data_IF_112186558362
#
_entry.id   IF_112186558362
#
_cell.length_a   1.000
_cell.length_b   1.000
_cell.length_c   1.000
_cell.angle_alpha   90.00
_cell.angle_beta   90.00
_cell.angle_gamma   90.00
#
_symmetry.space_group_name_H-M   'P 1'
#
loop_
_entity.id
_entity.type
_entity.pdbx_description
1 polymer ?
#
# COMPACT_ATOMS: atom_id res chain seq x y z
N UNK A 1 8.93 0.31 -12.22
CA UNK A 1 8.53 0.89 -11.42
C UNK A 1 6.75 0.83 -11.54
N UNK A 2 6.70 0.74 -10.36
CA UNK A 2 4.74 0.19 -9.76
C UNK A 2 4.43 1.91 -9.31
N UNK A 3 3.54 3.02 -10.67
CA UNK A 3 3.26 3.99 -10.60
C UNK A 3 1.81 3.74 -10.06
N UNK A 4 1.46 4.44 -8.75
CA UNK A 4 -0.08 4.63 -8.29
C UNK A 4 -0.35 6.40 -8.41
N UNK A 5 -1.61 6.33 -8.29
CA UNK A 5 -2.26 7.77 -8.29
C UNK A 5 -1.99 7.87 -6.68
N UNK A 6 -1.47 9.80 -6.92
CA UNK A 6 -1.31 10.16 -5.63
C UNK A 6 0.52 9.69 -5.47
N UNK A 7 1.11 9.21 -5.93
CA UNK A 7 2.69 9.24 -6.03
C UNK A 7 3.30 10.53 -6.64
N UNK A 8 4.45 11.32 -5.00
CA UNK A 8 4.74 12.23 -5.83
C UNK A 8 6.60 12.13 -5.98
N UNK A 9 6.75 12.79 -7.57
CA UNK A 9 8.06 13.13 -8.00
C UNK A 9 8.74 14.62 -7.52
N UNK A 10 10.20 14.58 -7.30
CA UNK A 10 10.52 16.00 -7.67
C UNK A 10 11.25 15.97 -9.00
N UNK A 11 10.98 17.26 -9.91
CA UNK A 11 11.18 17.42 -11.06
C UNK A 11 11.72 18.21 -11.15
N UNK A 12 13.45 18.94 -11.59
CA UNK A 12 13.75 20.23 -11.97
C UNK A 12 13.09 20.94 -10.89
N UNK A 13 13.61 20.61 -9.27
CA UNK A 13 13.00 21.80 -8.58
C UNK A 13 11.31 21.36 -7.94
N UNK A 14 10.66 21.22 -8.99
CA UNK A 14 8.94 21.45 -8.83
C UNK A 14 8.48 19.93 -8.14
N UNK A 15 7.53 19.90 -6.98
CA UNK A 15 6.99 18.90 -6.51
C UNK A 15 5.90 18.53 -7.54
N UNK A 16 5.14 17.56 -7.84
CA UNK A 16 4.64 17.18 -8.36
C UNK A 16 3.58 15.86 -8.32
N UNK A 17 2.19 15.48 -8.19
CA UNK A 17 2.16 14.29 -7.90
C UNK A 17 1.18 14.21 -9.17
N UNK A 18 1.23 12.57 -9.02
CA UNK A 18 0.38 11.83 -10.02
C UNK A 18 -1.13 12.19 -10.16
N UNK A 19 -1.60 12.48 -10.64
CA UNK A 19 -3.23 12.16 -11.11
C UNK A 19 -4.03 11.50 -11.81
N UNK A 20 -3.18 11.14 -12.83
CA UNK A 20 -3.72 10.15 -13.87
C UNK A 20 -2.25 9.63 -14.82
N UNK A 21 -2.24 7.92 -15.03
CA UNK A 21 -1.92 7.65 -15.92
C UNK A 21 -2.63 6.49 -16.74
N UNK A 22 -1.83 6.34 -18.07
CA UNK A 22 -1.89 4.56 -19.22
C UNK A 22 -0.73 4.50 -19.66
N UNK A 23 -0.54 3.60 -20.05
CA UNK A 23 0.34 3.33 -20.51
C UNK A 23 1.51 4.04 -21.18
N UNK A 24 0.51 4.85 -21.85
CA UNK A 24 1.75 6.00 -22.51
C UNK A 24 2.16 7.31 -21.96
N UNK A 25 1.14 7.89 -21.34
CA UNK A 25 1.41 8.96 -20.55
C UNK A 25 0.69 8.96 -19.26
N UNK A 26 1.35 9.80 -18.15
CA UNK A 26 1.20 10.56 -16.99
C UNK A 26 0.29 12.07 -16.88
N UNK A 27 -0.24 12.28 -16.51
CA UNK A 27 -0.71 13.39 -15.88
C UNK A 27 -0.44 13.73 -14.38
N UNK A 28 0.52 14.49 -14.25
CA UNK A 28 1.32 15.41 -13.03
C UNK A 28 0.76 16.51 -12.86
N UNK A 29 0.16 16.89 -11.44
CA UNK A 29 0.28 18.42 -11.05
C UNK A 29 1.12 18.79 -10.18
N UNK A 30 1.19 20.08 -10.23
CA UNK A 30 1.96 20.74 -9.65
C UNK A 30 1.91 20.96 -8.41
N UNK A 31 2.00 20.83 -7.32
CA UNK A 31 1.87 20.85 -5.88
C UNK A 31 1.10 22.25 -5.41
N UNK A 32 2.07 23.17 -5.93
CA UNK A 32 2.83 24.90 -5.50
C UNK A 32 1.98 25.31 -6.28
N UNK A 33 2.31 25.01 -7.84
CA UNK A 33 2.11 26.02 -8.93
C UNK A 33 1.05 25.83 -9.48
N UNK A 34 0.34 25.02 -9.81
CA UNK A 34 -1.29 25.16 -10.12
C UNK A 34 -1.65 24.80 -11.49
N UNK A 35 -0.63 24.16 -12.29
CA UNK A 35 -0.32 23.48 -13.51
C UNK A 35 -0.38 22.11 -13.28
N UNK A 36 -0.73 21.55 -14.45
CA UNK A 36 -0.83 19.99 -14.77
C UNK A 36 -0.19 19.91 -16.04
N UNK A 37 0.99 18.99 -15.87
CA UNK A 37 2.04 18.42 -16.76
C UNK A 37 1.91 17.25 -17.80
N UNK A 38 1.70 17.00 -18.83
CA UNK A 38 1.68 15.73 -19.35
C UNK A 38 2.92 15.12 -19.86
N UNK A 39 3.48 13.53 -19.58
CA UNK A 39 4.68 13.73 -19.48
C UNK A 39 4.60 11.97 -19.88
N UNK A 40 5.58 11.57 -20.60
CA UNK A 40 5.60 10.11 -21.38
C UNK A 40 5.62 8.82 -20.06
N UNK A 41 5.35 8.28 -19.98
CA UNK A 41 5.92 7.35 -19.02
C UNK A 41 7.48 6.43 -19.09
N UNK A 42 7.38 6.65 -20.37
CA UNK A 42 9.06 6.15 -20.95
C UNK A 42 10.15 6.98 -20.06
N UNK A 43 9.83 8.38 -20.24
CA UNK A 43 10.79 9.73 -19.66
C UNK A 43 11.01 9.69 -18.56
N UNK A 44 9.62 9.53 -17.53
CA UNK A 44 9.06 9.41 -16.41
C UNK A 44 10.73 8.12 -15.41
N UNK A 45 10.18 7.42 -16.82
CA UNK A 45 11.36 6.11 -15.92
C UNK A 45 13.07 6.33 -16.24
N UNK A 46 12.86 7.18 -16.68
CA UNK A 46 14.63 7.20 -17.34
C UNK A 46 15.06 8.72 -17.29
N UNK A 47 14.29 9.52 -17.36
CA UNK A 47 14.83 10.91 -16.90
C UNK A 47 15.87 11.19 -15.34
N UNK A 48 17.28 11.10 -15.81
CA UNK A 48 17.50 11.43 -13.95
C UNK A 48 17.48 12.33 -13.36
N UNK A 49 16.70 13.64 -14.12
CA UNK A 49 16.14 14.72 -13.21
C UNK A 49 15.05 14.48 -12.14
N UNK A 50 14.75 13.37 -12.58
CA UNK A 50 13.19 12.98 -11.54
C UNK A 50 13.64 12.15 -10.23
N UNK A 51 13.78 13.03 -9.35
CA UNK A 51 14.03 12.11 -7.88
C UNK A 51 12.33 11.80 -7.41
N UNK A 52 12.35 10.32 -7.33
CA UNK A 52 11.14 10.22 -6.94
C UNK A 52 11.43 10.38 -4.93
N UNK A 53 11.16 11.15 -4.93
CA UNK A 53 11.43 10.78 -2.72
C UNK A 53 10.51 9.48 -2.68
N UNK A 54 11.79 8.71 -2.36
CA UNK A 54 11.20 7.40 -1.73
C UNK A 54 9.62 7.97 -1.06
N UNK A 55 8.45 7.22 -1.47
CA UNK A 55 7.17 7.55 -1.05
C UNK A 55 7.51 8.28 0.04
N UNK A 56 7.31 9.37 0.63
CA UNK A 56 6.64 9.94 1.45
C UNK A 56 5.59 8.39 2.17
N UNK A 57 6.42 7.36 2.73
CA UNK A 57 5.32 6.40 3.29
C UNK A 57 4.90 8.24 4.77
N UNK A 58 3.66 8.04 4.76
CA UNK A 58 2.18 8.72 5.03
C UNK A 58 2.87 8.21 6.45
N UNK A 59 3.63 8.55 7.46
CA UNK A 59 4.01 8.42 7.98
C UNK A 59 3.50 6.45 8.63
N UNK A 60 4.10 5.81 8.25
CA UNK A 60 3.41 4.13 9.06
C UNK A 60 2.96 5.04 10.63
N UNK A 61 1.82 5.40 11.00
CA UNK A 61 1.48 5.96 11.95
C UNK A 61 1.53 4.28 12.47
N UNK A 62 2.78 4.23 13.56
CA UNK A 62 2.91 3.29 14.32
C UNK A 62 2.08 3.18 15.18
N UNK A 63 1.11 2.47 14.84
CA UNK A 63 -0.03 2.80 15.50
C UNK A 63 -0.07 2.43 16.74
N UNK A 64 0.37 2.94 18.28
CA UNK A 64 0.52 2.74 19.41
C UNK A 64 -0.01 1.03 19.74
N UNK A 65 0.91 0.36 19.95
CA UNK A 65 0.76 -1.37 20.41
C UNK A 65 -0.76 -1.06 21.64
N UNK A 66 -0.64 0.27 22.45
CA UNK A 66 -1.52 0.28 23.32
C UNK A 66 -2.99 0.50 22.96
N UNK A 67 -3.02 1.85 21.83
CA UNK A 67 -4.06 1.44 20.87
C UNK A 67 -4.87 0.22 20.17
N UNK A 68 -4.43 -0.42 19.78
CA UNK A 68 -4.18 -1.53 19.31
C UNK A 68 -5.55 -2.42 20.19
N UNK A 69 -4.49 -2.59 21.58
CA UNK A 69 -5.31 -2.91 22.57
C UNK A 69 -7.16 -2.29 22.75
N UNK A 70 -7.12 -1.82 22.21
CA UNK A 70 -8.63 -0.59 22.90
C UNK A 70 -9.41 -1.14 21.63
N UNK A 71 -9.01 -1.73 20.46
CA UNK A 71 -10.20 -2.37 19.44
C UNK A 71 -11.10 -3.29 19.97
N UNK A 72 -12.08 -3.41 19.41
CA UNK A 72 -12.92 -4.47 19.70
C UNK A 72 -12.31 -5.52 19.93
N UNK A 73 -12.54 -6.54 20.17
CA UNK A 73 -11.96 -8.23 20.15
C UNK A 73 -11.84 -8.49 18.47
N UNK A 74 -13.06 -8.52 18.02
CA UNK A 74 -13.31 -8.97 16.55
C UNK A 74 -12.23 -8.17 15.56
N UNK A 75 -11.89 -7.35 15.73
CA UNK A 75 -10.60 -6.24 14.84
C UNK A 75 -9.51 -6.63 15.14
N UNK A 76 -9.55 -7.00 16.66
CA UNK A 76 -7.77 -7.25 16.87
C UNK A 76 -7.68 -9.03 16.45
N UNK A 77 -8.91 -9.88 16.47
CA UNK A 77 -8.99 -10.88 15.56
C UNK A 77 -8.15 -10.73 14.56
N UNK A 78 -8.77 -9.69 13.85
CA UNK A 78 -8.50 -9.76 12.31
C UNK A 78 -7.18 -8.97 11.89
N UNK A 79 -6.66 -8.41 12.99
CA UNK A 79 -4.95 -7.71 12.88
C UNK A 79 -4.54 -9.09 13.07
N UNK A 80 -4.36 -9.97 13.72
CA UNK A 80 -3.74 -11.18 14.33
C UNK A 80 -3.92 -12.26 13.29
N UNK A 81 -4.90 -12.41 12.77
CA UNK A 81 -5.23 -13.03 11.72
C UNK A 81 -4.27 -12.90 10.16
N UNK A 82 -4.36 -11.69 9.95
CA UNK A 82 -3.47 -11.08 8.63
C UNK A 82 -1.97 -10.74 8.87
N UNK A 83 -1.97 -10.17 10.37
CA UNK A 83 -0.68 -9.50 10.26
C UNK A 83 0.45 -10.55 9.99
N UNK A 84 0.95 -11.82 10.54
CA UNK A 84 1.88 -12.79 10.21
C UNK A 84 1.93 -12.40 8.38
N UNK A 85 0.75 -12.88 8.02
CA UNK A 85 0.86 -13.16 6.33
C UNK A 85 1.53 -12.23 5.52
N UNK A 86 1.02 -10.99 6.02
CA UNK A 86 0.98 -9.26 5.20
C UNK A 86 2.43 -9.07 5.63
N UNK A 87 2.73 -9.02 6.88
CA UNK A 87 4.29 -9.16 7.08
C UNK A 87 5.26 -10.26 6.43
N UNK A 88 5.15 -11.75 6.07
CA UNK A 88 5.68 -12.45 5.42
C UNK A 88 5.73 -11.96 3.94
N UNK A 89 4.76 -11.21 3.19
CA UNK A 89 4.50 -11.49 1.66
C UNK A 89 5.49 -10.07 1.96
N UNK A 90 5.19 -9.05 2.39
CA UNK A 90 6.14 -8.01 2.64
C UNK A 90 7.43 -8.28 2.54
N UNK A 91 8.29 -8.67 3.37
CA UNK A 91 9.65 -9.11 3.44
C UNK A 91 9.87 -10.29 2.34
N UNK A 92 8.96 -11.14 1.65
CA UNK A 92 9.32 -11.71 0.37
C UNK A 92 9.77 -10.72 -0.70
N UNK A 93 9.02 -9.84 -1.05
CA UNK A 93 8.33 -8.89 -1.87
C UNK A 93 9.96 -8.06 -1.89
N UNK A 94 10.64 -7.63 -0.94
CA UNK A 94 11.32 -6.82 -0.59
C UNK A 94 12.69 -7.54 -0.79
N UNK A 95 12.79 -9.08 -0.93
CA UNK A 95 13.92 -9.40 -1.01
C UNK A 95 14.77 -9.77 -2.48
N UNK A 96 16.23 -9.39 -2.74
CA UNK A 96 16.65 -9.15 -3.56
C UNK A 96 16.66 -10.67 -4.78
N UNK A 97 15.69 -11.76 -4.30
CA UNK A 97 15.47 -12.95 -5.16
C UNK A 97 13.55 -13.59 -5.26
N UNK A 98 13.12 -12.08 -5.62
CA UNK A 98 11.42 -12.13 -6.43
C UNK A 98 11.85 -13.05 -7.16
N UNK A 99 11.17 -14.08 -7.37
CA UNK A 99 10.56 -15.22 -8.50
C UNK A 99 9.29 -14.54 -8.84
N UNK A 100 8.41 -15.00 -9.77
CA UNK A 100 6.58 -14.83 -9.66
C UNK A 100 6.44 -15.91 -9.61
N UNK A 101 7.19 -17.19 -10.17
CA UNK A 101 5.95 -18.28 -9.72
C UNK A 101 6.15 -18.49 -7.71
N UNK A 102 7.51 -18.06 -7.38
CA UNK A 102 7.54 -18.34 -5.46
C UNK A 102 6.17 -17.45 -5.00
N UNK A 103 5.69 -15.79 -5.59
CA UNK A 103 5.05 -15.01 -5.55
C UNK A 103 3.96 -15.62 -5.27
N UNK A 104 3.77 -16.39 -6.55
CA UNK A 104 1.98 -17.28 -6.61
C UNK A 104 1.80 -17.73 -5.37
N UNK A 105 3.09 -19.06 -4.91
CA UNK A 105 2.46 -19.92 -4.48
C UNK A 105 2.76 -19.57 -2.79
N UNK A 106 3.61 -18.34 -2.52
CA UNK A 106 3.18 -17.48 -1.39
C UNK A 106 1.84 -17.04 -0.82
N UNK A 107 1.41 -16.36 -2.04
CA UNK A 107 -0.22 -16.01 -2.30
C UNK A 107 -1.08 -16.80 -1.95
N UNK A 108 -1.08 -17.94 -2.59
CA UNK A 108 -1.78 -19.31 -2.03
C UNK A 108 -1.81 -20.06 -1.05
N UNK A 109 -0.84 -19.73 -0.52
CA UNK A 109 -0.19 -20.41 1.12
C UNK A 109 -1.12 -19.55 1.70
N UNK A 110 -1.23 -18.44 1.40
CA UNK A 110 -2.21 -17.44 2.76
C UNK A 110 -3.41 -17.43 2.34
N UNK A 111 -3.68 -17.52 0.80
CA UNK A 111 -5.51 -17.50 0.62
C UNK A 111 -5.95 -18.83 1.56
N UNK A 112 -5.23 -20.10 1.26
CA UNK A 112 -5.43 -21.34 1.87
C UNK A 112 -5.42 -20.90 3.56
N UNK A 113 -4.80 -20.63 4.14
CA UNK A 113 -4.72 -19.96 5.41
C UNK A 113 -5.52 -19.73 6.04
N UNK A 114 -5.42 -18.39 5.94
CA UNK A 114 -6.84 -17.41 5.81
C UNK A 114 -8.18 -17.92 5.64
N UNK A 115 -8.45 -18.81 4.36
CA UNK A 115 -9.55 -19.01 4.32
C UNK A 115 -10.01 -20.22 5.32
N UNK A 116 -9.27 -20.74 5.92
CA UNK A 116 -9.35 -21.98 7.07
C UNK A 116 -10.31 -21.27 8.01
N UNK A 117 -9.59 -20.42 8.39
CA UNK A 117 -9.74 -19.19 9.78
C UNK A 117 -11.05 -18.36 9.74
N UNK A 118 -11.21 -17.98 8.20
CA UNK A 118 -12.68 -17.01 7.88
C UNK A 118 -14.33 -18.01 7.89
N UNK A 119 -14.95 -17.52 8.88
CA UNK A 119 -15.83 -17.82 8.74
C UNK A 119 -16.87 -17.19 7.31
N UNK A 120 -17.10 -18.42 6.54
CA UNK A 120 -17.42 -18.00 5.43
C UNK A 120 -16.47 -18.66 4.16
N UNK A 121 -15.46 -18.92 4.03
CA UNK A 121 -14.70 -19.63 3.74
C UNK A 121 -14.53 -18.99 2.10
N UNK A 122 -13.86 -18.33 1.72
CA UNK A 122 -12.70 -18.29 0.63
C UNK A 122 -11.91 -16.84 0.53
N UNK A 123 -10.95 -16.90 0.39
CA UNK A 123 -10.21 -15.59 0.14
C UNK A 123 -9.64 -15.04 -0.87
N UNK A 124 -10.02 -14.42 -2.00
CA UNK A 124 -9.39 -13.87 -3.28
C UNK A 124 -8.01 -13.83 -2.97
N UNK A 125 -7.16 -13.84 -3.77
CA UNK A 125 -5.89 -13.55 -3.74
C UNK A 125 -5.76 -11.90 -4.26
N UNK A 126 -6.88 -11.43 -4.39
CA UNK A 126 -7.10 -10.04 -4.47
C UNK A 126 -7.03 -9.12 -3.71
N UNK A 127 -7.57 -9.81 -2.42
CA UNK A 127 -7.92 -9.77 -1.12
C UNK A 127 -6.17 -9.64 -0.16
N UNK A 128 -5.33 -10.16 -0.46
CA UNK A 128 -4.13 -10.60 -0.23
C UNK A 128 -3.28 -9.54 -0.49
N UNK A 129 -3.75 -8.68 -1.66
CA UNK A 129 -2.76 -7.60 -1.98
C UNK A 129 -3.36 -6.62 -1.74
N UNK A 130 -4.63 -6.63 -1.29
CA UNK A 130 -5.22 -5.21 -1.26
C UNK A 130 -5.15 -4.75 0.43
N UNK A 131 -4.62 -6.21 1.20
CA UNK A 131 -4.59 -6.31 2.83
C UNK A 131 -2.92 -5.53 3.26
N UNK A 132 -1.82 -6.51 1.82
CA UNK A 132 -0.77 -5.49 2.05
C UNK A 132 -0.69 -4.47 1.49
N UNK A 133 -1.23 -4.14 0.68
CA UNK A 133 -1.14 -2.39 0.59
C UNK A 133 -1.74 -1.23 1.82
N UNK A 134 -3.29 -1.74 2.19
CA UNK A 134 -3.00 -0.62 3.33
C UNK A 134 -2.29 -0.92 4.44
N UNK A 135 -1.41 -2.26 4.74
CA UNK A 135 -0.70 -2.68 5.77
C UNK A 135 0.81 -1.79 5.44
N UNK A 136 0.82 -1.71 4.30
CA UNK A 136 1.95 -0.55 3.87
C UNK A 136 1.70 0.62 3.96
N UNK A 137 0.32 1.22 3.70
CA UNK A 137 -0.03 2.40 4.04
C UNK A 137 -0.76 2.92 5.58
N UNK A 138 -0.95 2.06 6.29
CA UNK A 138 -1.79 1.93 7.86
C UNK A 138 -0.77 1.22 9.16
N UNK A 139 0.13 0.50 8.70
CA UNK A 139 0.31 -0.43 9.55
C UNK A 139 -0.76 -1.67 9.92
N UNK A 140 -0.83 -2.01 11.12
CA UNK A 140 -1.54 -3.03 11.91
C UNK A 140 -3.17 -2.63 11.50
N UNK A 141 -3.60 -0.84 11.33
CA UNK A 141 -4.75 -0.39 11.18
C UNK A 141 -5.22 -1.24 9.97
N UNK A 142 -4.59 -0.68 8.82
CA UNK A 142 -4.92 -1.62 7.46
C UNK A 142 -5.38 -2.64 7.34
N UNK A 143 -5.71 -3.79 8.18
CA UNK A 143 -6.25 -4.81 8.70
C UNK A 143 -7.35 -4.73 8.71
N UNK A 144 -8.00 -3.56 9.77
CA UNK A 144 -9.31 -4.04 10.19
C UNK A 144 -10.00 -3.55 8.91
N UNK A 145 -11.39 -3.27 9.12
CA UNK A 145 -12.67 -2.88 8.49
C UNK A 145 -12.29 -1.75 8.08
N UNK A 146 -12.69 -1.06 7.19
CA UNK A 146 -12.50 0.31 6.59
C UNK A 146 -13.48 1.30 7.24
N UNK A 147 -14.75 1.06 7.64
CA UNK A 147 -15.44 2.12 8.17
C UNK A 147 -14.80 2.47 9.47
N UNK A 148 -14.01 0.87 10.28
CA UNK A 148 -13.66 1.39 11.57
C UNK A 148 -12.02 2.34 11.22
N UNK A 149 -11.08 1.69 10.49
CA UNK A 149 -10.28 2.78 10.21
C UNK A 149 -10.38 3.70 10.06
N UNK A 150 -11.47 4.52 9.12
CA UNK A 150 -11.88 6.16 8.95
C UNK A 150 -12.32 6.52 9.80
N UNK A 151 -12.65 6.06 11.07
CA UNK A 151 -13.33 7.04 12.58
C UNK A 151 -11.87 6.94 13.13
N UNK A 152 -11.04 5.95 13.50
CA UNK A 152 -9.80 5.86 14.33
C UNK A 152 -8.66 7.18 13.48
N UNK A 153 -8.92 7.11 12.53
CA UNK A 153 -8.21 7.83 11.39
C UNK A 153 -8.59 9.87 11.25
N UNK A 154 -9.97 9.83 12.13
CA UNK A 154 -10.53 11.32 11.83
C UNK A 154 -10.44 11.32 13.75
N UNK A 155 -10.20 10.66 14.52
CA UNK A 155 -10.35 10.42 15.74
C UNK A 155 -8.74 11.05 16.75
N UNK A 156 -7.50 10.96 15.44
CA UNK A 156 -6.37 11.25 15.51
C UNK A 156 -6.11 12.65 15.08
N UNK A 157 -6.82 13.58 14.66
CA UNK A 157 -6.89 14.77 14.27
C UNK A 157 -7.44 15.55 14.98
#
# INVERSE_FOLDING_TARGET
MNLELGDRLVWDGVVFELIAYDAASARLRAVDEGYVRVVLINELQRDPSIEWPQREVRQVRTFDPQSLKALPLHQQMKIELWSPHVTRLDRFLNSARRDVEETNRVIAEIVRSVGQLTPGGSVDPRTVWRKLQAYRDFGALGLIDKRYSRRLQDAVR
#
